data_IF_813909682472
#
_entry.id   IF_813909682472
#
_cell.length_a   1.000
_cell.length_b   1.000
_cell.length_c   1.000
_cell.angle_alpha   90.00
_cell.angle_beta   90.00
_cell.angle_gamma   90.00
#
_symmetry.space_group_name_H-M   'P 1'
#
loop_
_entity.id
_entity.type
_entity.pdbx_description
1 polymer ?
#
# COMPACT_ATOMS: atom_id res chain seq x y z
N UNK A 1 -0.72 -7.71 11.67
CA UNK A 1 0.79 -7.06 11.75
C UNK A 1 0.55 -7.57 13.76
N UNK A 2 2.00 -7.86 14.08
CA UNK A 2 2.35 -7.70 15.04
C UNK A 2 2.19 -6.80 16.49
N UNK A 3 1.61 -6.79 17.38
CA UNK A 3 0.93 -5.81 17.85
C UNK A 3 2.33 -4.86 18.71
N UNK A 4 3.51 -5.71 19.27
CA UNK A 4 5.08 -5.15 19.21
C UNK A 4 5.76 -4.12 18.45
N UNK A 5 4.95 -4.44 17.11
CA UNK A 5 5.48 -3.53 16.42
C UNK A 5 4.97 -1.94 16.18
N UNK A 6 3.59 -1.62 16.34
CA UNK A 6 3.11 -0.59 16.97
C UNK A 6 3.39 -0.31 18.01
N UNK A 7 3.60 -1.10 18.83
CA UNK A 7 3.86 -0.22 20.19
C UNK A 7 5.65 0.71 20.25
N UNK A 8 6.34 -0.18 19.11
CA UNK A 8 8.21 0.65 19.04
C UNK A 8 7.67 1.72 18.27
N UNK A 9 6.49 1.60 16.81
CA UNK A 9 6.37 3.17 16.31
C UNK A 9 5.62 4.11 17.13
N UNK A 10 4.88 3.72 18.35
CA UNK A 10 4.34 5.05 19.29
C UNK A 10 5.89 5.39 19.99
N UNK A 11 6.49 4.27 20.34
CA UNK A 11 7.97 4.93 21.14
C UNK A 11 8.58 5.53 20.98
N UNK A 12 8.88 5.77 19.75
CA UNK A 12 10.10 6.34 18.53
C UNK A 12 9.40 7.80 18.00
N UNK A 13 8.04 7.75 18.64
CA UNK A 13 7.42 9.27 18.02
C UNK A 13 7.24 9.39 16.70
N UNK A 14 7.65 8.48 15.46
CA UNK A 14 7.65 8.48 14.18
C UNK A 14 6.07 9.24 13.62
N UNK A 15 6.47 10.35 13.71
CA UNK A 15 5.32 11.03 13.02
C UNK A 15 5.67 12.17 11.78
N UNK A 16 6.39 12.14 11.17
CA UNK A 16 6.99 12.80 10.27
C UNK A 16 6.70 11.77 8.98
N UNK A 17 5.74 11.92 8.24
CA UNK A 17 4.72 11.09 7.15
C UNK A 17 5.85 10.71 6.21
N UNK A 18 6.75 11.82 5.85
CA UNK A 18 7.83 11.20 4.36
C UNK A 18 8.93 10.36 5.17
N UNK A 19 9.42 10.26 6.40
CA UNK A 19 10.44 8.90 6.91
C UNK A 19 9.70 7.91 7.09
N UNK A 20 8.19 7.98 7.82
CA UNK A 20 7.48 6.51 7.85
C UNK A 20 7.42 5.64 6.44
N UNK A 21 6.88 6.67 5.12
CA UNK A 21 6.81 5.88 4.39
C UNK A 21 7.93 5.30 4.14
N UNK A 22 9.21 6.17 3.94
CA UNK A 22 10.75 5.49 3.49
C UNK A 22 10.97 4.58 4.11
N UNK A 23 10.70 4.71 5.67
CA UNK A 23 11.00 3.28 6.10
C UNK A 23 10.45 2.12 6.21
N UNK A 24 8.92 1.73 6.42
CA UNK A 24 8.17 1.18 6.06
C UNK A 24 8.05 0.37 4.31
N UNK A 25 8.52 1.30 3.15
CA UNK A 25 8.91 1.05 1.81
C UNK A 25 10.51 0.64 2.10
N UNK A 26 11.25 1.14 2.34
CA UNK A 26 12.76 0.35 2.46
C UNK A 26 12.56 -0.75 3.73
N UNK A 27 11.74 -1.15 4.56
CA UNK A 27 12.33 -2.24 4.89
C UNK A 27 11.63 -3.76 4.22
N UNK A 28 10.31 -2.92 3.40
CA UNK A 28 9.59 -4.11 2.35
C UNK A 28 10.29 -4.53 1.58
N UNK A 29 11.09 -3.45 0.93
CA UNK A 29 11.98 -3.66 -0.36
C UNK A 29 13.08 -4.74 0.28
N UNK A 30 13.91 -4.60 1.28
CA UNK A 30 14.88 -5.42 1.93
C UNK A 30 14.27 -6.65 1.93
N UNK A 31 13.20 -6.88 2.16
CA UNK A 31 12.55 -7.77 2.81
C UNK A 31 12.51 -9.06 1.90
N UNK A 32 12.28 -8.66 1.18
CA UNK A 32 11.61 -9.33 0.09
C UNK A 32 12.91 -9.52 -1.50
N UNK A 33 14.04 -8.80 -0.68
CA UNK A 33 15.17 -8.48 -1.96
C UNK A 33 14.50 -8.27 -3.38
N UNK A 34 13.86 -7.18 -3.63
CA UNK A 34 12.88 -6.12 -4.28
C UNK A 34 14.59 -4.96 -4.99
N UNK A 35 14.49 -4.71 -5.90
CA UNK A 35 15.51 -3.89 -6.73
C UNK A 35 14.57 -2.85 -7.69
N UNK A 36 14.13 -2.10 -7.63
CA UNK A 36 13.40 -1.02 -7.98
C UNK A 36 13.88 -0.38 -8.64
N UNK A 37 14.29 -0.09 -10.17
CA UNK A 37 15.49 0.14 -11.31
C UNK A 37 14.58 1.57 -12.04
N UNK A 38 13.14 1.07 -12.17
CA UNK A 38 12.64 2.16 -13.43
C UNK A 38 11.45 2.63 -12.95
N UNK A 39 10.61 2.71 -11.89
CA UNK A 39 9.80 2.99 -10.62
C UNK A 39 10.45 4.02 -10.31
N UNK A 40 10.21 5.08 -10.71
CA UNK A 40 10.75 6.19 -10.10
C UNK A 40 10.01 6.98 -8.50
N UNK A 41 8.92 6.50 -9.01
CA UNK A 41 8.17 6.40 -7.41
C UNK A 41 8.72 5.84 -6.24
N UNK A 42 8.77 4.67 -6.40
CA UNK A 42 9.57 3.31 -5.58
C UNK A 42 11.16 3.96 -5.37
N UNK A 43 11.69 4.42 -6.52
CA UNK A 43 13.16 4.46 -5.64
C UNK A 43 13.21 6.10 -4.93
N UNK A 44 12.91 6.58 -5.19
CA UNK A 44 12.51 7.80 -4.13
C UNK A 44 12.33 7.32 -2.53
N UNK A 45 11.61 6.13 -2.29
CA UNK A 45 11.66 5.80 -0.95
C UNK A 45 12.71 4.75 -0.55
N UNK A 46 13.42 4.38 -1.12
CA UNK A 46 14.41 3.42 -0.98
C UNK A 46 15.73 4.44 -0.49
N UNK A 47 15.77 4.20 1.06
CA UNK A 47 17.04 4.74 1.85
C UNK A 47 18.19 3.86 1.78
N UNK A 48 19.53 4.54 1.11
CA UNK A 48 20.06 4.77 0.58
C UNK A 48 21.47 4.01 2.59
N UNK A 49 22.23 3.10 2.26
CA UNK A 49 23.22 3.16 2.87
C UNK A 49 23.67 4.28 3.83
N UNK A 50 24.02 4.81 2.98
CA UNK A 50 25.14 6.34 3.38
C UNK A 50 24.20 6.94 4.58
N UNK A 51 22.50 6.93 4.40
CA UNK A 51 21.62 8.32 4.21
C UNK A 51 21.64 7.88 6.29
N UNK A 52 21.79 9.20 6.50
CA UNK A 52 21.33 9.62 8.36
C UNK A 52 20.10 8.73 8.46
N UNK A 53 19.10 8.35 7.61
CA UNK A 53 18.28 7.43 8.06
C UNK A 53 18.32 6.06 8.12
N UNK A 54 19.39 5.50 7.91
CA UNK A 54 19.89 4.04 7.68
C UNK A 54 20.01 3.26 9.11
N UNK A 55 20.47 3.83 10.11
CA UNK A 55 20.38 3.22 11.00
C UNK A 55 18.79 2.71 11.77
N UNK A 56 18.26 4.44 11.69
CA UNK A 56 16.32 4.18 12.04
C UNK A 56 15.62 2.57 10.79
N UNK A 57 16.18 2.55 9.59
CA UNK A 57 15.47 1.44 8.98
C UNK A 57 16.47 0.25 9.62
N UNK A 58 17.10 0.31 10.08
CA UNK A 58 17.96 -1.56 10.72
C UNK A 58 17.19 -1.33 11.49
N UNK A 59 17.24 -0.60 12.81
CA UNK A 59 16.63 -0.72 13.52
C UNK A 59 15.08 -0.61 13.80
N UNK A 60 14.32 -0.50 12.94
CA UNK A 60 13.07 -1.05 12.16
C UNK A 60 13.09 -1.92 11.89
N UNK A 61 14.12 -2.65 10.66
CA UNK A 61 13.85 -4.15 10.19
C UNK A 61 14.31 -5.36 11.65
N UNK A 62 14.88 -4.82 12.61
CA UNK A 62 15.83 -5.30 13.96
C UNK A 62 14.32 -6.13 14.46
N UNK A 63 13.37 -5.09 14.36
CA UNK A 63 12.05 -5.14 14.69
C UNK A 63 10.96 -6.19 14.18
N UNK A 64 11.21 -6.16 13.03
CA UNK A 64 10.33 -7.16 12.06
C UNK A 64 11.05 -8.48 12.45
N UNK A 65 12.09 -8.45 12.16
CA UNK A 65 13.03 -10.05 12.28
C UNK A 65 12.44 -10.45 13.76
N UNK A 66 12.98 -9.78 14.57
CA UNK A 66 12.43 -10.32 16.32
C UNK A 66 11.55 -10.79 16.42
N UNK A 67 10.57 -10.21 16.15
CA UNK A 67 8.91 -10.65 16.50
C UNK A 67 8.16 -11.41 15.26
N UNK A 68 9.19 -12.20 14.34
CA UNK A 68 8.68 -13.07 13.17
C UNK A 68 7.36 -12.68 12.45
N UNK A 69 7.82 -11.19 11.77
CA UNK A 69 6.98 -10.52 10.91
C UNK A 69 7.36 -11.57 9.79
N UNK A 70 6.05 -12.01 9.05
CA UNK A 70 6.17 -11.88 7.14
C UNK A 70 6.11 -10.56 6.30
N UNK A 71 6.00 -9.71 7.05
CA UNK A 71 5.88 -7.88 6.34
C UNK A 71 4.88 -8.15 5.12
N UNK A 72 4.08 -8.94 5.19
CA UNK A 72 3.06 -8.48 3.57
C UNK A 72 2.82 -7.50 3.30
N UNK A 73 2.08 -7.44 2.08
CA UNK A 73 1.02 -6.09 1.75
C UNK A 73 0.41 -5.51 2.75
N UNK A 74 -0.48 -6.67 3.01
CA UNK A 74 -1.53 -6.22 4.34
C UNK A 74 -0.50 -5.68 5.41
N UNK A 75 0.15 -6.48 5.95
CA UNK A 75 0.90 -5.73 7.05
C UNK A 75 1.06 -4.33 6.83
N UNK A 76 1.67 -3.98 5.44
CA UNK A 76 2.32 -2.66 4.87
C UNK A 76 1.04 -1.80 5.43
N UNK A 77 -0.19 -2.30 4.75
CA UNK A 77 -1.29 -1.69 4.43
C UNK A 77 -2.16 -0.93 6.17
N UNK A 78 -2.16 -1.95 7.32
CA UNK A 78 -2.36 -2.04 8.70
C UNK A 78 -1.06 -0.99 8.99
N UNK A 79 -0.27 -1.17 8.92
CA UNK A 79 1.05 -0.12 9.03
C UNK A 79 0.39 1.43 8.98
N UNK A 80 0.54 1.55 7.15
CA UNK A 80 -0.46 3.11 6.35
C UNK A 80 -1.06 3.51 7.24
N UNK A 81 -2.14 2.35 8.04
CA UNK A 81 -3.52 2.88 8.19
C UNK A 81 -2.96 3.03 10.18
N UNK A 82 -2.20 2.74 10.61
CA UNK A 82 -1.38 2.98 12.19
C UNK A 82 -1.23 4.17 12.38
N UNK A 83 -0.18 4.64 11.37
CA UNK A 83 0.52 5.47 11.68
C UNK A 83 -0.26 7.47 11.04
N UNK A 84 -1.31 7.40 11.14
CA UNK A 84 -1.80 8.25 10.65
C UNK A 84 -2.63 8.49 12.24
N UNK A 85 -2.28 10.14 11.93
CA UNK A 85 -2.14 10.84 13.16
C UNK A 85 -3.74 11.05 14.10
N UNK A 86 -3.88 10.91 15.42
CA UNK A 86 -5.00 11.35 16.28
C UNK A 86 -6.13 12.47 15.56
N UNK A 87 -5.41 13.60 15.40
CA UNK A 87 -5.97 14.61 14.90
C UNK A 87 -7.03 14.20 13.02
N UNK A 88 -5.80 13.72 12.51
CA UNK A 88 -6.59 13.51 11.27
C UNK A 88 -7.44 12.17 11.09
N UNK A 89 -7.56 11.11 11.78
CA UNK A 89 -8.55 10.35 12.31
C UNK A 89 -9.60 11.19 12.80
N UNK A 90 -9.76 11.85 13.51
CA UNK A 90 -11.26 12.75 13.89
C UNK A 90 -11.58 13.62 12.59
N UNK A 91 -10.91 13.98 11.67
CA UNK A 91 -11.12 15.05 10.90
C UNK A 91 -11.62 13.97 9.74
N UNK A 92 -10.84 12.99 9.40
CA UNK A 92 -11.17 11.97 8.03
C UNK A 92 -12.03 11.21 8.26
N UNK A 93 -12.27 10.84 9.86
CA UNK A 93 -12.96 9.57 9.72
C UNK A 93 -12.49 8.15 9.42
N UNK A 94 -11.49 7.95 8.94
CA UNK A 94 -10.11 6.85 8.91
C UNK A 94 -10.59 5.79 9.76
N UNK A 95 -10.89 4.73 9.68
CA UNK A 95 -11.95 3.60 9.81
C UNK A 95 -11.08 2.37 8.79
N UNK A 96 -10.19 1.52 9.43
CA UNK A 96 -9.17 0.73 8.80
C UNK A 96 -10.42 -0.27 8.39
N UNK A 97 -10.60 -0.85 7.32
CA UNK A 97 -11.34 -2.27 7.02
C UNK A 97 -10.89 -3.39 7.06
N UNK A 98 -10.82 -4.38 8.21
CA UNK A 98 -10.63 -5.68 8.15
C UNK A 98 -10.40 -6.56 7.15
N UNK A 99 -9.16 -6.75 6.54
CA UNK A 99 -8.96 -8.00 5.53
C UNK A 99 -10.21 -9.12 5.02
N UNK A 100 -10.87 -9.61 6.04
CA UNK A 100 -11.78 -10.53 5.88
C UNK A 100 -13.10 -10.05 5.55
N UNK A 101 -13.40 -8.52 5.99
CA UNK A 101 -14.46 -7.60 5.62
C UNK A 101 -14.28 -7.30 4.16
N UNK A 102 -13.29 -6.76 3.99
CA UNK A 102 -12.90 -6.48 2.40
C UNK A 102 -12.87 -7.42 1.71
N UNK A 103 -12.28 -8.48 1.44
CA UNK A 103 -12.45 -9.45 0.80
C UNK A 103 -13.74 -9.76 0.35
N UNK A 104 -14.54 -10.05 1.61
CA UNK A 104 -15.75 -10.58 1.29
C UNK A 104 -17.04 -9.32 0.72
N UNK A 105 -16.67 -7.80 0.65
CA UNK A 105 -17.25 -6.80 0.03
C UNK A 105 -16.74 -7.03 -1.46
N UNK A 106 -15.35 -7.26 -1.46
CA UNK A 106 -15.09 -7.50 -3.25
C UNK A 106 -15.64 -8.40 -3.43
N UNK A 107 -15.57 -9.78 -3.21
CA UNK A 107 -16.27 -11.27 -3.73
C UNK A 107 -17.54 -10.75 -3.84
N UNK A 108 -18.43 -9.99 -3.11
CA UNK A 108 -19.92 -9.45 -3.83
C UNK A 108 -19.72 -8.93 -4.41
N UNK A 109 -19.22 -7.92 -4.69
CA UNK A 109 -19.05 -6.91 -6.07
C UNK A 109 -18.81 -7.16 -7.36
N UNK A 110 -17.80 -8.15 -7.20
CA UNK A 110 -17.05 -9.08 -7.97
C UNK A 110 -18.70 -10.33 -8.62
N UNK A 111 -19.15 -10.70 -8.12
CA UNK A 111 -19.95 -12.05 -7.84
C UNK A 111 -20.95 -11.83 -9.37
N UNK A 112 -21.11 -13.18 -9.99
CA UNK A 112 -21.29 -12.90 -11.17
C UNK A 112 -20.76 -12.44 -12.53
N UNK A 113 -19.81 -11.09 -12.23
CA UNK A 113 -18.77 -11.17 -13.56
C UNK A 113 -18.40 -12.01 -13.96
N UNK A 114 -17.73 -12.27 -15.39
CA UNK A 114 -16.96 -13.34 -15.89
C UNK A 114 -15.64 -12.27 -16.04
N UNK A 115 -14.86 -13.19 -16.73
CA UNK A 115 -13.40 -12.95 -17.30
C UNK A 115 -13.42 -11.38 -18.16
N UNK A 116 -14.30 -11.97 -18.99
CA UNK A 116 -14.64 -10.65 -20.16
C UNK A 116 -15.11 -9.67 -19.36
N UNK A 117 -15.34 -9.39 -18.38
CA UNK A 117 -16.27 -8.17 -17.63
C UNK A 117 -15.24 -7.54 -16.99
N UNK A 118 -14.31 -8.35 -16.23
CA UNK A 118 -13.72 -8.72 -15.38
C UNK A 118 -12.29 -7.31 -16.13
N UNK A 119 -12.01 -7.89 -17.12
CA UNK A 119 -11.42 -6.82 -18.08
C UNK A 119 -11.43 -5.58 -18.51
N UNK A 120 -12.65 -5.42 -17.92
CA UNK A 120 -13.04 -3.95 -19.14
C UNK A 120 -13.79 -2.71 -17.88
N UNK A 121 -14.62 -3.34 -16.75
CA UNK A 121 -14.92 -3.22 -15.55
C UNK A 121 -14.23 -2.10 -14.22
N UNK A 122 -14.58 -0.93 -14.35
CA UNK A 122 -13.93 0.38 -13.80
C UNK A 122 -14.52 -0.18 -11.83
N UNK A 123 -13.83 -0.14 -11.28
CA UNK A 123 -14.01 -0.13 -9.87
C UNK A 123 -13.20 0.87 -9.15
N UNK A 124 -14.51 1.48 -8.56
CA UNK A 124 -14.15 3.01 -7.92
C UNK A 124 -14.16 3.15 -6.34
N UNK A 125 -13.52 3.82 -5.83
CA UNK A 125 -13.54 3.93 -4.47
C UNK A 125 -12.93 5.41 -3.81
N UNK A 126 -14.35 6.07 -3.36
CA UNK A 126 -14.71 7.81 -3.42
C UNK A 126 -13.67 8.10 -1.86
N UNK A 127 -13.30 7.04 -0.92
CA UNK A 127 -12.52 6.71 0.57
C UNK A 127 -11.75 6.18 0.31
N UNK A 128 -10.81 5.66 -0.33
CA UNK A 128 -9.90 4.66 -0.81
C UNK A 128 -9.07 4.67 0.33
N UNK A 129 -8.84 5.57 1.16
CA UNK A 129 -7.92 5.49 2.45
C UNK A 129 -6.61 5.01 1.58
N UNK A 130 -5.54 4.24 2.66
CA UNK A 130 -4.50 3.53 2.33
C UNK A 130 -4.44 2.57 1.12
N UNK A 131 -5.75 2.20 0.48
CA UNK A 131 -6.13 1.39 -0.83
C UNK A 131 -6.20 -0.05 -0.63
N UNK A 132 -6.48 -0.40 0.52
CA UNK A 132 -6.68 -1.61 1.02
C UNK A 132 -7.48 -2.59 0.11
N UNK A 133 -8.74 -2.27 -0.45
CA UNK A 133 -9.56 -2.87 -1.36
C UNK A 133 -9.37 -2.43 -2.82
N UNK A 134 -8.23 -1.76 -3.16
CA UNK A 134 -7.42 -1.74 -4.47
C UNK A 134 -6.32 -2.90 -4.85
N UNK A 135 -5.82 -3.01 -3.22
CA UNK A 135 -4.60 -4.37 -3.12
C UNK A 135 -5.90 -5.37 -3.69
N UNK A 136 -6.61 -5.98 -2.96
CA UNK A 136 -7.64 -6.93 -2.99
C UNK A 136 -8.17 -6.77 -4.56
N UNK A 137 -8.48 -6.07 -5.08
CA UNK A 137 -9.46 -6.20 -6.81
C UNK A 137 -8.66 -6.35 -7.78
N UNK A 138 -6.99 -5.50 -7.50
CA UNK A 138 -6.05 -5.96 -8.28
C UNK A 138 -5.82 -7.04 -8.28
N UNK A 139 -5.27 -7.83 -7.09
CA UNK A 139 -5.12 -9.08 -7.07
C UNK A 139 -6.09 -10.13 -7.67
N UNK A 140 -6.89 -10.08 -7.81
CA UNK A 140 -8.17 -10.32 -8.29
C UNK A 140 -8.26 -10.47 -9.68
N UNK A 141 -8.00 -9.48 -10.28
CA UNK A 141 -8.45 -9.26 -11.52
C UNK A 141 -7.09 -10.06 -12.25
N UNK A 142 -5.71 -10.05 -11.74
CA UNK A 142 -4.89 -10.11 -12.28
C UNK A 142 -4.75 -11.60 -12.46
N UNK A 143 -4.75 -12.32 -10.91
CA UNK A 143 -5.32 -13.80 -11.13
C UNK A 143 -6.32 -14.77 -12.03
N UNK A 144 -7.28 -13.95 -12.00
CA UNK A 144 -8.65 -14.46 -12.95
C UNK A 144 -8.16 -14.09 -14.09
N UNK A 145 -7.65 -12.89 -14.95
CA UNK A 145 -7.32 -12.78 -16.12
C UNK A 145 -6.48 -12.83 -17.02
N UNK A 146 -4.73 -12.72 -16.06
CA UNK A 146 -3.68 -12.52 -16.43
C UNK A 146 -3.46 -10.97 -16.92
N UNK A 147 -3.98 -10.04 -16.59
CA UNK A 147 -4.36 -8.43 -17.12
C UNK A 147 -2.80 -8.33 -16.41
N UNK A 148 -2.13 -7.28 -16.69
CA UNK A 148 -0.68 -6.72 -15.88
C UNK A 148 -1.08 -5.65 -15.47
N UNK A 149 -0.11 -5.70 -14.13
CA UNK A 149 -0.95 -4.51 -12.84
C UNK A 149 -1.02 -3.02 -13.58
N UNK A 150 0.54 -2.75 -14.14
CA UNK A 150 0.28 -1.56 -15.29
C UNK A 150 -0.92 -1.36 -15.80
N UNK A 151 -1.37 -2.34 -16.41
CA UNK A 151 -2.62 -1.94 -17.23
C UNK A 151 -4.44 -1.98 -16.57
N UNK A 152 -4.26 -2.75 -14.95
CA UNK A 152 -5.11 -2.54 -13.98
C UNK A 152 -5.18 -1.62 -13.68
N UNK A 153 -4.21 -0.80 -13.23
CA UNK A 153 -4.27 0.51 -12.25
C UNK A 153 -4.38 1.70 -13.29
N UNK A 154 -4.22 1.48 -14.46
CA UNK A 154 -4.87 2.83 -15.62
C UNK A 154 -6.18 2.44 -16.15
N UNK A 155 -6.96 0.96 -16.09
CA UNK A 155 -8.34 0.64 -16.72
C UNK A 155 -9.02 0.60 -15.95
N UNK A 156 -8.84 -0.03 -14.78
CA UNK A 156 -9.82 -0.66 -14.04
C UNK A 156 -9.82 0.11 -12.63
N UNK A 157 -8.87 0.92 -11.94
CA UNK A 157 -8.99 1.44 -10.48
C UNK A 157 -9.40 2.78 -11.04
N UNK A 158 -10.19 3.29 -10.19
CA UNK A 158 -10.31 4.76 -9.81
C UNK A 158 -10.56 5.12 -8.35
N UNK A 159 -9.49 5.84 -7.73
CA UNK A 159 -9.64 6.21 -6.53
C UNK A 159 -9.87 8.04 -6.04
N UNK A 160 -10.25 7.88 -5.31
CA UNK A 160 -10.52 9.07 -4.55
C UNK A 160 -10.06 9.41 -2.86
N UNK A 161 -9.10 10.24 -2.35
CA UNK A 161 -9.18 10.77 -0.99
C UNK A 161 -8.95 12.25 -0.49
N UNK A 162 -9.26 12.27 0.67
CA UNK A 162 -9.18 13.79 0.97
C UNK A 162 -7.33 14.20 1.25
N UNK A 163 -7.48 12.84 2.00
CA UNK A 163 -5.83 13.07 2.19
C UNK A 163 -4.61 12.92 1.39
N UNK A 164 -3.89 13.35 1.29
CA UNK A 164 -2.61 13.56 0.25
C UNK A 164 -1.89 12.43 0.46
N UNK A 165 -1.40 11.97 1.73
CA UNK A 165 -0.77 11.05 2.16
C UNK A 165 -1.18 9.57 1.96
N UNK A 166 -2.72 9.47 2.16
CA UNK A 166 -3.57 8.38 1.70
C UNK A 166 -3.25 7.95 0.23
N UNK A 167 -3.35 8.73 -0.75
CA UNK A 167 -3.24 8.81 -2.31
C UNK A 167 -2.03 8.25 -2.60
N UNK A 168 -0.56 8.97 -1.89
CA UNK A 168 0.25 8.56 -2.00
C UNK A 168 0.66 7.27 -1.48
N UNK A 169 0.51 6.61 -0.10
CA UNK A 169 0.39 5.38 0.12
C UNK A 169 -0.44 4.05 -0.69
N UNK A 170 -1.62 4.19 -1.11
CA UNK A 170 -1.94 3.91 -2.12
C UNK A 170 -1.03 3.56 -2.97
N UNK A 171 -0.17 4.37 -4.02
CA UNK A 171 0.28 4.08 -5.06
C UNK A 171 1.53 3.45 -4.72
N UNK A 172 2.08 3.80 -3.58
CA UNK A 172 3.39 3.04 -2.89
C UNK A 172 3.14 1.35 -2.92
N UNK A 173 1.91 1.07 -1.93
CA UNK A 173 1.12 -0.34 -2.09
C UNK A 173 0.76 -0.89 -3.21
N UNK A 174 0.17 -0.21 -4.19
CA UNK A 174 0.46 -1.01 -5.30
C UNK A 174 1.51 -1.18 -6.40
N UNK A 175 2.36 0.14 -6.57
CA UNK A 175 3.66 -0.19 -7.40
C UNK A 175 4.40 -1.26 -6.31
N UNK A 176 4.20 -1.58 -5.17
CA UNK A 176 5.06 -2.22 -4.62
C UNK A 176 4.59 -3.68 -5.09
N UNK A 177 3.38 -3.69 -5.01
CA UNK A 177 2.03 -5.36 -5.86
C UNK A 177 2.93 -5.82 -7.38
N UNK A 178 2.96 -4.90 -8.11
CA UNK A 178 3.42 -4.54 -9.21
C UNK A 178 5.00 -5.29 -9.13
N UNK A 179 5.98 -4.48 -8.29
CA UNK A 179 7.30 -4.95 -8.57
C UNK A 179 7.29 -6.29 -8.06
N UNK A 180 6.71 -6.77 -7.23
CA UNK A 180 6.76 -8.52 -6.82
C UNK A 180 6.16 -9.53 -7.74
N UNK A 181 5.55 -8.86 -8.61
CA UNK A 181 5.09 -9.93 -9.89
C UNK A 181 6.00 -9.26 -11.24
N UNK A 182 7.04 -8.55 -11.09
CA UNK A 182 8.30 -8.43 -12.01
C UNK A 182 7.43 -7.20 -13.08
N UNK A 183 7.00 -6.66 -12.90
CA UNK A 183 6.60 -5.26 -12.92
C UNK A 183 7.33 -3.93 -12.56
N UNK A 184 8.67 -3.61 -12.99
CA UNK A 184 9.08 -2.94 -12.29
C UNK A 184 9.40 -1.40 -14.07
N UNK A 185 8.29 -0.45 -13.31
CA UNK A 185 8.07 0.46 -14.31
C UNK A 185 7.06 1.96 -13.70
N UNK A 186 7.05 3.41 -14.51
CA UNK A 186 6.30 3.74 -14.05
C UNK A 186 4.79 3.77 -14.52
N UNK A 187 4.18 3.69 -13.29
CA UNK A 187 2.25 3.27 -13.72
C UNK A 187 1.70 4.77 -13.71
N UNK A 188 0.59 4.62 -14.27
CA UNK A 188 -0.29 5.45 -14.90
C UNK A 188 -1.71 5.14 -13.87
N UNK A 189 -2.07 6.09 -12.79
CA UNK A 189 -3.19 5.99 -11.63
C UNK A 189 -3.99 6.55 -11.62
N UNK A 190 -5.18 6.24 -11.39
CA UNK A 190 -6.33 7.27 -11.75
C UNK A 190 -6.41 7.10 -10.21
N UNK A 191 -5.86 8.02 -9.49
CA UNK A 191 -5.86 7.83 -8.01
C UNK A 191 -5.77 9.87 -7.74
N UNK A 192 -6.72 10.03 -6.85
CA UNK A 192 -6.73 11.73 -7.19
C UNK A 192 -6.97 12.51 -5.58
N UNK A 193 -6.33 13.22 -5.27
CA UNK A 193 -7.06 13.95 -3.48
C UNK A 193 -7.61 15.27 -4.03
N UNK A 194 -9.09 14.19 -4.04
CA UNK A 194 -10.18 15.80 -3.93
C UNK A 194 -11.08 15.42 -2.68
N UNK A 195 -11.65 16.41 -2.53
CA UNK A 195 -13.33 16.33 -1.31
C UNK A 195 -14.36 15.41 -2.36
N UNK A 196 -15.07 14.21 -2.10
CA UNK A 196 -16.01 13.40 -2.60
C UNK A 196 -17.17 14.04 -1.96
#
# INVERSE_FOLDING_TARGET
MNRHIFTYLKRNELTDVGLVNRLFISAFIQHYHLMPQRNALLCKYVIAEESAEYEKLQAFDAQLSRYGCEYSLEDLTELFEFVISPSDRKISGAIYTPKAIRERIVDEVIRGLDQTQLLHKRFADIACGCGGFFLTIAILIHQQTGKKFADIYRDNILGVDIQPYAIERTKLLLALLALMNGEDENFDFNLYVANS
#
